data_IF_648717446077
#
_entry.id   IF_648717446077
#
_cell.length_a   1.000
_cell.length_b   1.000
_cell.length_c   1.000
_cell.angle_alpha   90.00
_cell.angle_beta   90.00
_cell.angle_gamma   90.00
#
_symmetry.space_group_name_H-M   'P 1'
#
loop_
_entity.id
_entity.type
_entity.pdbx_description
1 polymer ?
#
# COMPACT_ATOMS: atom_id res chain seq x y z
N UNK A 1 -21.62 50.52 -1.80
CA UNK A 1 -21.61 49.03 -1.37
C UNK A 1 -21.48 47.91 -1.83
N UNK A 2 -20.23 48.07 -2.44
CA UNK A 2 -19.67 46.73 -3.38
C UNK A 2 -18.51 46.11 -2.62
N UNK A 3 -17.87 46.81 -1.83
CA UNK A 3 -17.03 46.17 -1.46
C UNK A 3 -16.41 45.15 -0.29
N UNK A 4 -18.12 44.77 0.01
CA UNK A 4 -17.83 43.41 0.99
C UNK A 4 -18.07 42.16 0.37
N UNK A 5 -18.76 42.12 -1.41
CA UNK A 5 -18.58 40.72 -1.70
C UNK A 5 -17.80 40.37 -2.27
N UNK A 6 -16.47 41.08 -2.61
CA UNK A 6 -15.33 40.51 -3.32
C UNK A 6 -14.29 39.54 -1.99
N UNK A 7 -14.31 40.31 -0.96
CA UNK A 7 -13.70 40.14 0.00
C UNK A 7 -14.02 38.44 0.16
N UNK A 8 -14.74 38.19 0.37
CA UNK A 8 -15.48 36.74 1.12
C UNK A 8 -14.85 36.12 -0.63
N UNK A 9 -15.03 35.89 -1.75
CA UNK A 9 -14.66 35.28 -2.81
C UNK A 9 -13.29 35.20 -3.35
N UNK A 10 -12.38 36.03 -1.98
CA UNK A 10 -10.75 35.96 -2.27
C UNK A 10 -10.72 35.00 -1.30
N UNK A 11 -11.76 35.00 -0.27
CA UNK A 11 -10.96 33.53 1.12
C UNK A 11 -11.39 32.63 0.22
N UNK A 12 -12.41 32.16 0.16
CA UNK A 12 -13.07 31.32 -0.79
C UNK A 12 -11.98 30.41 -2.22
N UNK A 13 -11.62 31.65 -2.95
CA UNK A 13 -10.41 31.07 -3.66
C UNK A 13 -9.29 30.77 -3.03
N UNK A 14 -8.67 31.51 -2.08
CA UNK A 14 -7.46 31.05 -1.19
C UNK A 14 -7.97 29.67 -0.56
N UNK A 15 -8.76 29.55 0.01
CA UNK A 15 -9.63 28.13 0.27
C UNK A 15 -8.82 27.19 -0.49
N UNK A 16 -10.02 27.28 -1.63
CA UNK A 16 -9.98 26.24 -2.39
C UNK A 16 -8.41 25.66 -3.21
N UNK A 17 -7.93 26.86 -3.09
CA UNK A 17 -6.38 26.60 -3.66
C UNK A 17 -5.74 26.01 -2.50
N UNK A 18 -5.61 26.46 -1.55
CA UNK A 18 -4.92 25.66 -0.31
C UNK A 18 -5.28 24.11 0.22
N UNK A 19 -6.58 23.73 0.19
CA UNK A 19 -7.37 23.05 1.25
C UNK A 19 -8.41 22.30 -0.03
N UNK A 20 -8.74 22.44 -1.45
CA UNK A 20 -9.30 22.15 -2.53
C UNK A 20 -9.03 20.81 -2.57
N UNK A 21 -7.71 20.30 -3.03
CA UNK A 21 -7.21 18.93 -3.40
C UNK A 21 -7.00 18.18 -2.22
N UNK A 22 -6.83 18.63 -0.92
CA UNK A 22 -7.65 17.41 0.20
C UNK A 22 -8.99 17.14 0.01
N UNK A 23 -9.50 17.97 0.00
CA UNK A 23 -11.05 17.48 -0.38
C UNK A 23 -11.31 16.44 -1.50
N UNK A 24 -10.62 16.90 -2.60
CA UNK A 24 -11.15 15.89 -3.46
C UNK A 24 -9.81 14.35 -3.20
N UNK A 25 -9.31 14.24 -2.66
CA UNK A 25 -7.79 13.51 -2.55
C UNK A 25 -8.68 12.40 -1.15
N UNK A 26 -9.52 13.24 -0.53
CA UNK A 26 -10.41 12.38 0.62
C UNK A 26 -11.73 11.72 -0.24
N UNK A 27 -12.06 12.20 -0.96
CA UNK A 27 -13.43 11.82 -1.25
C UNK A 27 -12.64 10.90 -2.80
N UNK A 28 -11.91 11.26 -3.42
CA UNK A 28 -11.51 10.08 -4.31
C UNK A 28 -11.12 8.27 -3.22
N UNK A 29 -10.36 8.84 -2.67
CA UNK A 29 -9.64 7.42 -1.28
C UNK A 29 -10.91 6.63 -0.56
N UNK A 30 -11.81 7.50 -0.31
CA UNK A 30 -13.18 7.08 0.53
C UNK A 30 -13.81 5.97 -0.82
N UNK A 31 -13.98 6.42 -1.67
CA UNK A 31 -14.79 6.08 -3.27
C UNK A 31 -13.83 4.74 -3.07
N UNK A 32 -12.71 4.59 -3.73
CA UNK A 32 -12.25 3.94 -3.52
C UNK A 32 -12.04 2.55 -2.78
N UNK A 33 -12.06 2.68 -1.09
CA UNK A 33 -11.98 1.67 -0.38
C UNK A 33 -13.28 1.42 -0.37
N UNK A 34 -14.42 1.68 -1.30
CA UNK A 34 -15.81 1.31 -0.98
C UNK A 34 -16.02 0.41 -2.14
N UNK A 35 -14.95 0.44 -2.97
CA UNK A 35 -14.67 -0.66 -3.96
C UNK A 35 -14.18 -1.55 -4.19
N UNK A 36 -12.91 -1.16 -3.83
CA UNK A 36 -12.14 -2.45 -3.44
C UNK A 36 -12.33 -3.56 -2.34
N UNK A 37 -11.70 -4.64 -2.70
CA UNK A 37 -11.10 -5.35 -1.78
C UNK A 37 -9.93 -5.19 -1.42
N UNK A 38 -9.40 -5.06 -0.21
CA UNK A 38 -8.11 -4.81 0.33
C UNK A 38 -6.95 -6.30 0.34
N UNK A 39 -7.52 -7.15 0.34
CA UNK A 39 -7.14 -8.93 0.03
C UNK A 39 -7.95 -9.68 -0.87
N UNK A 40 -7.21 -10.16 -1.58
CA UNK A 40 -7.77 -11.43 -2.68
C UNK A 40 -7.28 -12.51 -2.80
N UNK A 41 -7.38 -13.32 -2.20
CA UNK A 41 -7.14 -14.78 -2.25
C UNK A 41 -7.70 -15.35 -3.63
N UNK A 42 -6.92 -15.47 -4.77
CA UNK A 42 -7.22 -16.47 -5.43
C UNK A 42 -7.14 -17.96 -5.61
N UNK A 43 -6.24 -18.58 -4.84
CA UNK A 43 -6.05 -19.78 -4.11
C UNK A 43 -5.22 -20.22 -3.40
N UNK A 44 -5.78 -21.60 -2.23
CA UNK A 44 -5.19 -21.53 -1.09
C UNK A 44 -4.43 -23.28 -1.17
N UNK A 45 -3.09 -23.29 -0.99
CA UNK A 45 -3.30 -24.44 -1.25
C UNK A 45 -2.62 -25.17 0.42
N UNK A 46 -2.45 -26.33 0.22
CA UNK A 46 -1.70 -26.47 2.36
C UNK A 46 -0.38 -26.13 1.82
N UNK A 47 0.34 -26.02 2.92
CA UNK A 47 1.47 -25.45 2.89
C UNK A 47 2.29 -27.35 3.80
N UNK A 48 3.23 -27.57 2.61
CA UNK A 48 3.90 -28.81 3.77
C UNK A 48 4.89 -28.75 4.40
N UNK A 49 5.53 -28.88 5.33
CA UNK A 49 5.92 -28.98 6.98
C UNK A 49 7.27 -28.42 6.22
N UNK A 50 7.80 -28.53 5.37
CA UNK A 50 8.96 -27.84 4.68
C UNK A 50 9.28 -26.19 4.80
N UNK A 51 8.05 -25.82 4.61
CA UNK A 51 7.65 -24.54 4.32
C UNK A 51 7.65 -23.83 5.69
N UNK A 52 7.71 -24.86 6.79
CA UNK A 52 8.08 -23.99 8.10
C UNK A 52 9.23 -24.65 9.18
N UNK A 53 9.63 -23.47 9.47
CA UNK A 53 10.98 -24.08 10.47
C UNK A 53 10.41 -23.76 11.88
N UNK A 54 10.69 -24.25 12.74
CA UNK A 54 10.58 -24.06 14.05
C UNK A 54 11.65 -23.30 14.57
N UNK A 55 11.23 -21.51 14.97
CA UNK A 55 12.79 -21.49 15.58
C UNK A 55 12.23 -20.92 17.11
N UNK A 56 12.77 -20.59 17.70
CA UNK A 56 13.17 -20.18 19.13
C UNK A 56 12.75 -19.16 18.99
N UNK A 57 12.46 -18.07 20.33
CA UNK A 57 12.52 -16.62 20.10
C UNK A 57 13.58 -15.60 20.01
N UNK A 58 14.55 -16.49 21.02
CA UNK A 58 16.04 -15.71 20.79
C UNK A 58 17.25 -16.11 19.37
N UNK A 59 16.18 -16.70 18.68
CA UNK A 59 16.84 -17.46 17.27
C UNK A 59 16.61 -16.49 16.42
N UNK A 60 14.74 -15.67 16.47
CA UNK A 60 14.04 -14.76 15.49
C UNK A 60 14.98 -13.48 15.26
N UNK A 61 15.74 -12.80 16.35
CA UNK A 61 16.00 -11.85 16.25
C UNK A 61 17.62 -12.38 15.42
N UNK A 62 18.45 -13.39 15.40
CA UNK A 62 19.78 -13.09 15.08
C UNK A 62 19.84 -13.74 13.57
N UNK A 63 18.46 -14.10 12.90
CA UNK A 63 18.50 -14.85 11.75
C UNK A 63 18.03 -13.82 10.90
N UNK A 64 17.91 -12.75 10.97
CA UNK A 64 17.49 -11.16 10.34
C UNK A 64 15.83 -11.16 9.51
N UNK A 65 15.24 -12.53 10.61
CA UNK A 65 14.01 -12.43 10.24
C UNK A 65 13.37 -11.81 9.51
N UNK A 66 12.72 -11.63 7.98
CA UNK A 66 11.60 -10.63 7.73
C UNK A 66 10.15 -10.83 8.23
N UNK A 67 10.09 -10.05 9.28
CA UNK A 67 8.63 -10.55 9.67
C UNK A 67 7.40 -10.34 8.54
N UNK A 68 7.53 -10.47 7.71
CA UNK A 68 6.42 -10.94 6.91
C UNK A 68 6.31 -12.34 6.66
N UNK A 69 7.44 -13.10 7.00
CA UNK A 69 7.09 -14.46 7.03
C UNK A 69 6.74 -15.42 8.54
N UNK A 70 6.24 -14.63 9.53
CA UNK A 70 6.08 -15.06 11.14
C UNK A 70 5.04 -15.77 10.38
N UNK A 71 4.57 -16.54 11.31
CA UNK A 71 3.49 -17.62 11.62
C UNK A 71 2.72 -17.76 12.99
N UNK A 72 3.93 -18.18 13.70
CA UNK A 72 3.25 -18.15 15.09
C UNK A 72 4.69 -17.53 16.07
N UNK A 73 4.45 -17.52 17.34
CA UNK A 73 5.83 -17.19 18.38
C UNK A 73 6.86 -18.17 18.14
N UNK A 74 6.53 -19.65 17.51
CA UNK A 74 8.18 -20.35 17.47
C UNK A 74 7.81 -21.31 16.20
N UNK A 75 7.30 -20.35 15.30
CA UNK A 75 7.06 -20.71 13.69
C UNK A 75 7.03 -19.69 12.64
N UNK A 76 8.48 -19.96 11.61
CA UNK A 76 8.62 -18.92 10.70
C UNK A 76 8.52 -20.05 8.82
N UNK A 77 8.36 -19.21 8.47
CA UNK A 77 8.37 -19.61 6.95
C UNK A 77 9.50 -19.42 6.40
N UNK A 78 9.91 -20.96 6.02
CA UNK A 78 11.54 -20.90 4.86
C UNK A 78 11.60 -19.87 4.22
N UNK A 79 11.70 -18.83 4.22
CA UNK A 79 12.04 -17.97 3.11
C UNK A 79 12.78 -18.24 1.57
N UNK A 80 14.12 -18.97 1.88
CA UNK A 80 14.79 -19.61 0.99
C UNK A 80 14.02 -20.42 -0.19
N UNK A 81 12.82 -21.36 0.82
CA UNK A 81 12.49 -22.32 -0.11
C UNK A 81 11.20 -21.70 -0.52
N UNK A 82 10.35 -20.73 0.25
CA UNK A 82 9.16 -20.22 -0.57
C UNK A 82 9.39 -19.13 -1.56
N UNK A 83 10.68 -18.56 -1.46
CA UNK A 83 11.07 -18.07 -2.54
C UNK A 83 11.41 -18.47 -4.14
N UNK A 84 12.31 -19.97 -3.69
CA UNK A 84 12.22 -20.80 -4.69
C UNK A 84 10.98 -21.46 -5.47
N UNK A 85 9.94 -20.87 -5.02
CA UNK A 85 8.84 -21.71 -5.53
C UNK A 85 7.88 -20.55 -5.80
N UNK A 86 7.92 -19.41 -5.01
CA UNK A 86 6.96 -18.14 -5.09
C UNK A 86 7.94 -16.96 -5.21
N UNK A 87 7.19 -15.70 -6.22
CA UNK A 87 7.90 -14.55 -6.33
C UNK A 87 6.77 -13.66 -5.32
N UNK A 88 7.37 -13.32 -4.58
CA UNK A 88 6.73 -12.04 -4.07
C UNK A 88 7.33 -10.80 -4.12
N UNK A 89 6.26 -10.35 -4.94
CA UNK A 89 5.91 -8.97 -5.42
C UNK A 89 5.75 -7.81 -4.77
N UNK A 90 6.43 -6.68 -4.03
CA UNK A 90 6.67 -6.05 -3.22
C UNK A 90 6.02 -4.49 -3.99
N UNK A 91 5.07 -3.73 -3.03
CA UNK A 91 4.85 -2.62 -3.59
C UNK A 91 5.20 -2.33 -5.39
N UNK A 92 3.93 -2.91 -6.01
CA UNK A 92 3.69 -2.35 -7.16
C UNK A 92 3.25 -1.20 -6.79
N UNK A 93 3.69 0.25 -7.14
CA UNK A 93 2.89 1.90 -6.94
C UNK A 93 2.54 1.93 -8.15
N UNK A 94 1.00 1.99 -7.88
CA UNK A 94 -0.04 3.09 -9.13
C UNK A 94 -0.67 4.02 -9.03
N UNK A 95 -0.73 5.25 -9.59
CA UNK A 95 -1.12 6.24 -9.53
C UNK A 95 -2.95 6.16 -9.81
N UNK A 96 -3.64 6.49 -8.60
CA UNK A 96 -5.19 6.75 -8.95
C UNK A 96 -5.50 7.93 -9.55
N UNK A 97 -4.81 9.01 -9.31
CA UNK A 97 -5.22 10.51 -9.59
C UNK A 97 -3.88 11.28 -9.34
N UNK A 98 -3.97 12.41 -10.23
CA UNK A 98 -3.12 13.13 -10.42
C UNK A 98 -3.28 14.81 -9.63
N UNK A 99 -4.99 14.40 -9.51
CA UNK A 99 -5.63 15.71 -8.46
C UNK A 99 -5.96 15.06 -7.43
N UNK A 100 -5.39 15.41 -5.92
CA UNK A 100 -5.42 15.02 -4.52
C UNK A 100 -4.91 13.40 -5.04
N UNK A 101 -3.53 13.92 -4.52
CA UNK A 101 -2.65 12.52 -4.82
C UNK A 101 -3.24 11.36 -4.28
N UNK A 102 -3.88 10.18 -4.70
CA UNK A 102 -4.19 9.20 -4.28
C UNK A 102 -3.42 7.88 -5.01
N UNK A 103 -3.07 7.09 -4.55
CA UNK A 103 -1.78 5.98 -5.10
C UNK A 103 -2.43 4.70 -4.62
N UNK A 104 -1.92 3.63 -5.04
CA UNK A 104 -2.20 1.85 -4.49
C UNK A 104 -1.02 1.44 -4.84
N UNK A 105 -0.73 0.55 -3.80
CA UNK A 105 0.44 -0.17 -3.60
C UNK A 105 -0.22 -1.77 -3.39
N UNK A 106 0.40 -2.35 -4.76
CA UNK A 106 -0.10 -4.00 -4.79
C UNK A 106 1.04 -4.73 -4.26
N UNK A 107 0.47 -5.58 -3.53
CA UNK A 107 1.08 -6.65 -2.68
C UNK A 107 0.85 -7.69 -3.85
N UNK A 108 1.29 -8.96 -4.03
CA UNK A 108 1.25 -10.26 -4.48
C UNK A 108 1.97 -11.39 -4.60
N UNK A 109 1.26 -12.33 -4.77
CA UNK A 109 2.24 -13.57 -4.52
C UNK A 109 1.91 -14.22 -6.13
N UNK A 110 2.98 -14.79 -6.63
CA UNK A 110 2.87 -15.39 -7.82
C UNK A 110 3.49 -16.48 -7.76
N UNK A 111 2.92 -17.49 -8.03
CA UNK A 111 4.13 -19.05 -8.15
C UNK A 111 4.52 -19.09 -9.35
N UNK A 112 5.67 -19.22 -9.33
CA UNK A 112 6.56 -19.46 -10.39
C UNK A 112 6.76 -20.60 -11.43
N UNK A 113 6.24 -21.94 -11.37
CA UNK A 113 5.71 -22.73 -12.19
C UNK A 113 4.67 -22.62 -13.28
N UNK A 114 3.64 -21.64 -13.14
CA UNK A 114 2.77 -21.37 -13.62
C UNK A 114 2.25 -20.04 -14.15
N UNK A 115 2.92 -19.57 -13.58
CA UNK A 115 3.13 -17.50 -13.28
C UNK A 115 1.37 -17.50 -12.56
N UNK A 116 0.70 -18.19 -12.42
CA UNK A 116 -0.43 -17.90 -11.65
C UNK A 116 -0.39 -16.98 -10.47
N UNK A 117 -1.34 -16.16 -10.21
CA UNK A 117 -0.83 -14.83 -8.89
C UNK A 117 -2.19 -15.56 -8.23
N UNK A 118 -1.50 -15.98 -6.67
CA UNK A 118 -1.97 -17.06 -5.68
C UNK A 118 -3.14 -16.15 -4.88
N UNK A 119 -2.43 -14.65 -4.22
CA UNK A 119 -2.82 -13.31 -3.47
C UNK A 119 -2.84 -12.15 -4.27
N UNK A 120 -3.54 -10.87 -3.94
CA UNK A 120 -3.12 -9.68 -4.02
C UNK A 120 -3.56 -8.85 -2.59
N UNK A 121 -2.96 -8.40 -2.08
CA UNK A 121 -3.23 -6.87 -1.37
C UNK A 121 -2.77 -5.70 -2.05
N UNK A 122 -3.99 -4.83 -1.70
CA UNK A 122 -4.22 -3.76 -2.30
C UNK A 122 -4.49 -2.66 -1.33
N UNK A 123 -3.38 -1.59 -1.17
CA UNK A 123 -3.46 -0.39 -0.39
C UNK A 123 -2.95 0.63 -0.95
N UNK A 124 -4.67 1.41 -0.80
CA UNK A 124 -5.00 2.56 -0.88
C UNK A 124 -4.57 3.46 -0.39
N UNK A 125 -4.04 4.51 -0.37
CA UNK A 125 -2.95 5.69 -0.10
C UNK A 125 -2.87 6.74 -0.56
N UNK A 126 -3.61 7.95 0.59
CA UNK A 126 -3.56 9.27 0.19
C UNK A 126 -2.18 10.39 0.78
N UNK A 127 -2.13 11.19 -0.58
CA UNK A 127 -1.12 12.26 -0.44
C UNK A 127 -1.65 13.69 0.31
N UNK A 128 -0.78 14.54 0.87
CA UNK A 128 -1.42 15.81 1.58
C UNK A 128 -1.05 16.56 0.30
N UNK A 129 -1.59 16.49 -1.14
CA UNK A 129 -1.65 17.63 -1.82
C UNK A 129 -0.77 17.44 -3.10
N UNK A 130 -0.88 18.35 -4.04
CA UNK A 130 0.06 18.37 -5.02
C UNK A 130 1.39 19.24 -4.58
N UNK A 131 1.56 19.81 -3.44
CA UNK A 131 2.77 19.94 -2.90
C UNK A 131 3.98 19.17 -2.55
N UNK A 132 2.94 18.42 -1.91
CA UNK A 132 3.21 17.38 -0.75
C UNK A 132 4.80 16.39 -2.11
N UNK A 133 4.32 16.29 -3.54
CA UNK A 133 4.97 15.64 -4.31
C UNK A 133 6.06 16.13 -4.34
N UNK A 134 6.40 17.98 -4.71
CA UNK A 134 7.31 18.37 -4.94
C UNK A 134 8.29 18.79 -3.86
N UNK A 135 8.18 18.68 -2.82
CA UNK A 135 9.13 18.38 -1.72
C UNK A 135 9.98 17.23 -1.41
N UNK A 136 9.21 15.82 -1.64
CA UNK A 136 9.90 14.57 -2.22
C UNK A 136 11.13 14.65 -3.50
N UNK A 137 10.85 15.65 -4.35
CA UNK A 137 11.83 15.78 -5.53
C UNK A 137 13.30 16.54 -4.83
N UNK A 138 12.86 17.52 -3.81
CA UNK A 138 14.04 18.51 -3.50
C UNK A 138 15.37 17.83 -2.56
N UNK A 139 14.82 16.45 -1.42
CA UNK A 139 15.48 15.68 -1.10
C UNK A 139 15.10 14.10 -1.13
N UNK A 140 16.11 13.64 -2.00
CA UNK A 140 16.22 12.27 -2.25
C UNK A 140 16.61 11.58 -0.60
#
# INVERSE_FOLDING_TARGET
MGVKKYKWWVVIAVYLALFGDRHIASAIFYYQCQKGEPVQVFETILLEDEFVVLVSKDEKEKFGFDGRFVLDENSVINKSYFESLYEFRYRDDYKISDFGPVGMMVSSIIRKEDGKVMSKAETIYKKYGWLSNKVSTIFP
#
